data_IF_012997014165
#
_entry.id   IF_012997014165
#
_cell.length_a   1.000
_cell.length_b   1.000
_cell.length_c   1.000
_cell.angle_alpha   90.00
_cell.angle_beta   90.00
_cell.angle_gamma   90.00
#
_symmetry.space_group_name_H-M   'P 1'
#
loop_
_entity.id
_entity.type
_entity.pdbx_description
1 polymer ?
#
# COMPACT_ATOMS: atom_id res chain seq x y z
N UNK A 1 -7.93 12.27 22.17
CA UNK A 1 -6.89 11.65 21.61
C UNK A 1 -5.61 13.01 20.74
N UNK A 2 -4.26 12.50 20.66
CA UNK A 2 -3.85 13.44 19.78
C UNK A 2 -3.87 13.49 18.10
N UNK A 3 -3.88 14.37 17.57
CA UNK A 3 -4.26 14.48 16.09
C UNK A 3 -3.10 13.70 15.43
N UNK A 4 -1.87 13.21 15.81
CA UNK A 4 -1.07 12.67 15.28
C UNK A 4 -1.06 11.25 15.85
N UNK A 5 -1.59 10.54 16.93
CA UNK A 5 -2.28 9.49 17.08
C UNK A 5 -3.32 8.69 15.76
N UNK A 6 -3.91 10.10 15.81
CA UNK A 6 -5.31 9.69 14.59
C UNK A 6 -4.55 8.96 13.41
N UNK A 7 -3.52 10.15 13.07
CA UNK A 7 -3.14 9.73 11.51
C UNK A 7 -1.82 8.76 11.47
N UNK A 8 -1.19 8.46 12.91
CA UNK A 8 -0.65 7.13 12.72
C UNK A 8 -1.69 5.75 12.15
N UNK A 9 -3.05 5.81 13.60
CA UNK A 9 -3.71 5.05 13.24
C UNK A 9 -4.16 4.80 11.85
N UNK A 10 -4.70 5.69 11.03
CA UNK A 10 -5.01 5.93 9.66
C UNK A 10 -4.04 5.51 9.08
N UNK A 11 -2.81 5.83 8.88
CA UNK A 11 -1.70 5.52 8.25
C UNK A 11 -1.08 3.65 8.04
N UNK A 12 -1.87 3.08 9.44
CA UNK A 12 -1.30 2.19 9.85
C UNK A 12 -2.23 1.11 9.13
N UNK A 13 -4.22 1.67 9.36
CA UNK A 13 -4.75 0.88 8.51
C UNK A 13 -4.46 1.13 7.01
N UNK A 14 -4.46 1.83 6.39
CA UNK A 14 -4.22 2.02 4.94
C UNK A 14 -3.09 1.05 4.56
N UNK A 15 -2.18 0.79 5.36
CA UNK A 15 -0.86 -0.07 5.45
C UNK A 15 -1.81 -1.90 5.50
N UNK A 16 -1.79 -1.92 6.27
CA UNK A 16 -3.04 -3.08 6.64
C UNK A 16 -3.88 -3.40 5.63
N UNK A 17 -4.62 -2.43 5.31
CA UNK A 17 -5.45 -2.57 3.49
C UNK A 17 -4.58 -3.24 2.74
N UNK A 18 -3.53 -2.70 2.06
CA UNK A 18 -2.50 -2.97 0.94
C UNK A 18 -2.28 -3.94 1.01
N UNK A 19 -1.99 -4.66 2.37
CA UNK A 19 -1.33 -6.11 2.54
C UNK A 19 -2.39 -6.92 2.43
N UNK A 20 -3.59 -7.06 2.94
CA UNK A 20 -4.91 -7.68 2.79
C UNK A 20 -5.60 -7.46 1.68
N UNK A 21 -5.07 -6.78 0.36
CA UNK A 21 -5.52 -7.17 -0.81
C UNK A 21 -4.56 -7.98 -1.88
N UNK A 22 -3.29 -8.72 -0.88
CA UNK A 22 -2.64 -9.58 -1.56
C UNK A 22 -3.43 -11.05 -1.63
N UNK A 23 -4.56 -11.20 -0.56
CA UNK A 23 -5.57 -12.08 -0.56
C UNK A 23 -6.52 -12.70 -2.04
N UNK A 24 -7.22 -11.26 -1.90
CA UNK A 24 -8.03 -11.27 -3.35
C UNK A 24 -7.39 -11.82 -4.52
N UNK A 25 -5.73 -11.02 -4.47
CA UNK A 25 -5.31 -10.78 -5.76
C UNK A 25 -4.98 -12.86 -6.04
N UNK A 26 -4.18 -13.21 -4.91
CA UNK A 26 -3.52 -14.36 -4.98
C UNK A 26 -4.59 -15.05 -5.75
N UNK A 27 -5.44 -15.15 -4.54
CA UNK A 27 -6.37 -16.20 -4.98
C UNK A 27 -7.48 -16.01 -6.27
N UNK A 28 -7.39 -14.70 -6.78
CA UNK A 28 -7.61 -14.95 -8.05
C UNK A 28 -6.76 -15.66 -9.38
N UNK A 29 -5.49 -15.16 -9.04
CA UNK A 29 -4.19 -15.64 -9.87
C UNK A 29 -4.38 -17.23 -9.93
N UNK A 30 -4.60 -17.85 -8.86
CA UNK A 30 -4.41 -19.00 -8.25
C UNK A 30 -5.95 -20.04 -9.29
N UNK A 31 -6.69 -19.57 -9.08
CA UNK A 31 -7.91 -19.88 -9.22
C UNK A 31 -8.67 -19.77 -10.18
N UNK A 32 -8.44 -18.20 -10.73
CA UNK A 32 -9.39 -17.54 -12.22
C UNK A 32 -10.72 -17.27 -11.15
N UNK A 33 -11.09 -17.26 -9.66
CA UNK A 33 -12.52 -16.93 -9.76
C UNK A 33 -12.10 -15.67 -8.78
N UNK A 34 -13.21 -14.73 -8.66
CA UNK A 34 -13.49 -13.74 -7.67
C UNK A 34 -12.41 -12.49 -8.65
N UNK A 35 -13.18 -12.47 -9.81
CA UNK A 35 -12.28 -11.30 -10.64
C UNK A 35 -12.96 -9.95 -10.16
N UNK A 36 -13.63 -9.69 -9.90
CA UNK A 36 -14.48 -8.20 -9.31
C UNK A 36 -13.82 -8.30 -7.93
N UNK A 37 -13.75 -8.93 -7.02
CA UNK A 37 -13.32 -8.61 -6.14
C UNK A 37 -11.64 -8.53 -6.39
N UNK A 38 -10.91 -8.75 -7.11
CA UNK A 38 -9.30 -9.13 -7.70
C UNK A 38 -9.19 -7.11 -7.78
N UNK A 39 -10.01 -6.96 -8.83
CA UNK A 39 -10.08 -5.62 -9.46
C UNK A 39 -10.25 -4.53 -8.32
N UNK A 40 -11.78 -4.80 -7.59
CA UNK A 40 -11.15 -4.15 -6.16
C UNK A 40 -10.57 -3.71 -5.09
N UNK A 41 -9.85 -5.38 -4.77
CA UNK A 41 -8.36 -5.11 -4.38
C UNK A 41 -7.10 -4.66 -5.14
N UNK A 42 -7.03 -3.74 -6.34
CA UNK A 42 -6.43 -3.21 -6.97
C UNK A 42 -6.32 -1.44 -6.37
N UNK A 43 -7.71 -1.56 -5.87
CA UNK A 43 -8.15 0.10 -5.71
C UNK A 43 -7.06 0.64 -4.50
N UNK A 44 -6.77 -0.02 -3.64
CA UNK A 44 -5.90 0.97 -2.42
C UNK A 44 -4.28 0.99 -3.17
N UNK A 45 -3.92 -0.43 -3.45
CA UNK A 45 -2.54 0.22 -3.57
C UNK A 45 -2.20 1.28 -4.83
N UNK A 46 -3.21 1.01 -5.88
CA UNK A 46 -3.16 2.28 -6.97
C UNK A 46 -3.09 3.36 -5.94
N UNK A 47 -4.37 3.53 -5.09
CA UNK A 47 -4.39 5.08 -4.82
C UNK A 47 -3.48 5.89 -4.00
N UNK A 48 -3.14 4.79 -3.27
CA UNK A 48 -1.18 4.98 -2.35
C UNK A 48 -0.48 5.23 -3.55
N UNK A 49 -0.29 4.53 -5.05
CA UNK A 49 0.77 5.20 -5.83
C UNK A 49 0.50 6.31 -6.54
N UNK A 50 -0.65 6.62 -7.20
CA UNK A 50 -1.17 7.51 -7.08
C UNK A 50 -0.99 9.11 -6.16
N UNK A 51 -1.65 8.79 -4.67
CA UNK A 51 -0.58 9.90 -4.00
C UNK A 51 0.48 10.06 -3.54
N UNK A 52 1.44 8.91 -3.95
CA UNK A 52 2.50 9.74 -3.91
C UNK A 52 3.46 10.30 -5.00
N UNK A 53 2.72 9.84 -6.03
CA UNK A 53 3.29 11.00 -7.42
C UNK A 53 3.13 11.44 -7.43
N UNK A 54 1.64 12.05 -7.01
CA UNK A 54 1.00 13.41 -6.75
C UNK A 54 1.77 14.49 -5.23
N UNK A 55 2.18 13.46 -4.73
CA UNK A 55 3.36 14.23 -3.35
C UNK A 55 4.46 14.54 -3.63
N UNK A 56 5.46 14.00 -4.20
CA UNK A 56 6.90 14.29 -4.90
C UNK A 56 7.12 12.88 -4.86
N UNK A 57 6.62 11.82 -4.54
CA UNK A 57 7.33 10.37 -4.05
C UNK A 57 7.38 10.77 -2.69
N UNK A 58 6.70 11.38 -1.99
CA UNK A 58 7.02 10.76 -0.61
C UNK A 58 5.12 10.61 0.08
N UNK A 59 4.66 10.01 1.09
CA UNK A 59 3.63 9.91 1.99
C UNK A 59 2.88 11.09 1.92
N UNK A 60 1.49 11.26 1.32
CA UNK A 60 0.75 12.57 1.87
C UNK A 60 0.76 12.45 3.70
N UNK A 61 0.31 11.50 4.29
CA UNK A 61 -0.17 11.40 5.46
C UNK A 61 1.33 11.46 6.49
N UNK A 62 2.69 11.34 5.80
CA UNK A 62 3.68 11.48 6.76
C UNK A 62 3.91 12.97 6.19
N UNK A 63 3.88 13.77 5.26
CA UNK A 63 4.02 15.38 4.98
C UNK A 63 2.77 15.91 6.06
N UNK A 64 1.56 15.47 5.93
CA UNK A 64 0.72 16.35 6.76
C UNK A 64 1.17 15.59 8.27
N UNK A 65 1.88 15.02 8.78
CA UNK A 65 2.56 14.38 10.48
C UNK A 65 3.29 15.78 10.44
N UNK A 66 4.09 16.01 9.59
CA UNK A 66 5.10 17.12 9.66
C UNK A 66 5.20 18.09 10.23
N UNK A 67 3.63 18.70 9.34
CA UNK A 67 3.11 19.81 9.34
C UNK A 67 2.74 20.25 10.81
N UNK A 68 1.65 19.02 11.27
CA UNK A 68 1.35 19.22 12.24
C UNK A 68 2.11 19.17 13.66
N UNK A 69 3.20 18.61 13.23
CA UNK A 69 4.50 18.62 14.57
C UNK A 69 5.42 20.03 14.47
N UNK A 70 5.13 20.76 13.34
CA UNK A 70 5.76 21.89 13.60
C UNK A 70 7.46 21.38 12.87
N UNK A 71 7.84 20.73 12.57
CA UNK A 71 9.43 20.08 12.18
C UNK A 71 9.66 20.47 11.33
N UNK A 72 11.05 21.19 10.98
CA UNK A 72 11.38 21.46 9.49
C UNK A 72 12.08 20.18 8.64
N UNK A 73 11.80 20.15 7.53
CA UNK A 73 12.42 19.44 6.34
C UNK A 73 13.15 18.58 6.33
N UNK A 74 14.31 19.55 6.92
CA UNK A 74 15.74 19.05 7.47
C UNK A 74 16.07 18.42 9.11
N UNK A 75 15.43 18.69 9.59
CA UNK A 75 15.22 18.39 11.37
C UNK A 75 15.66 16.92 11.54
N UNK A 76 17.02 16.75 11.61
CA UNK A 76 17.21 15.12 12.17
C UNK A 76 16.52 14.39 13.30
N UNK A 77 15.52 15.24 14.29
CA UNK A 77 14.76 14.61 14.75
C UNK A 77 13.18 13.82 13.97
N UNK A 78 13.23 14.27 12.98
CA UNK A 78 12.26 13.69 11.81
C UNK A 78 12.20 12.35 11.65
N UNK A 79 11.97 11.80 12.42
CA UNK A 79 11.63 10.11 12.39
C UNK A 79 10.68 10.03 11.80
N UNK A 80 10.82 9.12 10.83
CA UNK A 80 9.37 9.09 9.48
C UNK A 80 8.50 7.67 10.46
N UNK A 81 8.71 7.88 11.74
CA UNK A 81 7.56 6.91 12.45
C UNK A 81 6.25 7.27 12.60
N UNK A 82 5.60 7.25 11.61
CA UNK A 82 4.42 7.60 11.43
C UNK A 82 3.27 6.34 10.74
N UNK A 83 3.86 4.86 11.12
CA UNK A 83 3.32 3.54 11.48
C UNK A 83 3.85 3.65 13.20
N UNK A 84 2.22 3.22 13.66
CA UNK A 84 2.18 2.43 14.95
C UNK A 84 3.42 1.18 15.23
N UNK A 85 4.18 0.89 14.07
CA UNK A 85 5.21 -0.11 14.26
C UNK A 85 6.37 0.12 13.98
N UNK A 86 7.57 -0.01 14.59
CA UNK A 86 8.85 0.68 14.52
C UNK A 86 9.40 0.36 12.68
N UNK A 87 10.19 1.57 12.54
CA UNK A 87 10.71 1.79 11.07
C UNK A 87 11.19 0.41 10.62
N UNK A 88 12.36 -0.02 11.17
CA UNK A 88 12.58 -1.07 11.40
C UNK A 88 11.77 -2.58 10.80
N UNK A 89 10.66 -2.51 11.58
CA UNK A 89 9.76 -3.50 11.15
C UNK A 89 8.95 -3.11 9.83
N UNK A 90 8.64 -1.56 9.48
CA UNK A 90 7.83 -1.76 8.43
C UNK A 90 9.08 -1.62 6.78
N UNK A 91 10.78 -1.38 7.10
CA UNK A 91 11.20 -1.41 6.32
C UNK A 91 11.72 -2.68 5.62
N UNK A 92 11.24 -3.61 6.73
CA UNK A 92 11.80 -5.46 6.63
C UNK A 92 10.33 -5.84 5.94
N UNK A 93 9.32 -5.58 6.39
CA UNK A 93 7.86 -6.10 5.54
C UNK A 93 7.94 -5.30 3.85
N UNK A 94 8.28 -3.95 3.58
CA UNK A 94 8.33 -3.43 2.52
C UNK A 94 9.36 -4.65 1.46
N UNK A 95 10.65 -4.51 2.30
CA UNK A 95 11.06 -5.55 1.76
C UNK A 95 10.96 -6.87 1.37
N UNK A 96 9.94 -7.72 1.66
CA UNK A 96 9.38 -9.18 1.65
C UNK A 96 8.12 -8.57 1.06
N UNK A 97 6.98 -7.80 1.49
CA UNK A 97 5.72 -7.65 0.37
C UNK A 97 5.96 -7.12 -1.01
N UNK A 98 6.99 -6.06 -1.22
CA UNK A 98 7.39 -5.78 -2.67
C UNK A 98 7.21 -7.17 -3.80
N UNK A 99 8.34 -7.69 -3.64
CA UNK A 99 8.46 -9.01 -4.55
C UNK A 99 6.48 -10.01 -4.44
N UNK A 100 6.24 -9.94 -3.72
CA UNK A 100 5.16 -10.86 -3.48
C UNK A 100 4.07 -10.06 -3.40
N UNK A 101 3.72 -8.48 -3.76
CA UNK A 101 3.12 -7.85 -4.46
C UNK A 101 3.04 -7.91 -6.26
N UNK A 102 4.55 -7.67 -6.29
CA UNK A 102 4.65 -7.81 -7.86
C UNK A 102 4.31 -9.10 -8.53
N UNK A 103 4.84 -10.46 -7.89
CA UNK A 103 4.30 -11.58 -8.72
C UNK A 103 2.68 -11.65 -8.14
N UNK A 104 2.10 -11.14 -7.34
CA UNK A 104 0.79 -11.66 -7.27
C UNK A 104 -0.46 -11.03 -8.57
N UNK A 105 -0.05 -9.70 -9.04
CA UNK A 105 -0.25 -8.70 -10.07
C UNK A 105 0.24 -9.15 -11.17
N UNK A 106 1.18 -9.60 -11.09
CA UNK A 106 2.03 -10.24 -12.52
C UNK A 106 1.03 -11.36 -12.75
N UNK A 107 0.80 -12.32 -11.87
CA UNK A 107 0.02 -13.67 -12.06
C UNK A 107 -1.12 -12.99 -12.38
N UNK A 108 -2.36 -12.18 -11.43
CA UNK A 108 -3.78 -12.21 -11.91
C UNK A 108 -3.76 -11.06 -13.21
N UNK A 109 -2.57 -10.56 -13.61
CA UNK A 109 -2.94 -10.21 -15.00
C UNK A 109 -2.41 -10.75 -16.20
N UNK A 110 -1.43 -12.15 -15.97
CA UNK A 110 -1.49 -12.77 -16.66
C UNK A 110 -2.72 -13.96 -16.88
N UNK A 111 -3.41 -13.94 -16.12
CA UNK A 111 -4.75 -14.87 -15.96
C UNK A 111 -5.31 -14.13 -16.46
N UNK A 112 -5.70 -12.78 -16.28
CA UNK A 112 -6.97 -11.99 -16.84
C UNK A 112 -6.46 -11.70 -18.38
N UNK A 113 -5.23 -11.89 -19.19
CA UNK A 113 -4.90 -11.87 -20.29
C UNK A 113 -5.22 -13.23 -20.78
N UNK A 114 -4.98 -14.42 -20.20
CA UNK A 114 -5.38 -15.98 -20.89
C UNK A 114 -7.04 -15.91 -20.62
N UNK A 115 -8.05 -15.50 -19.84
CA UNK A 115 -9.28 -15.59 -19.64
C UNK A 115 -9.53 -14.82 -21.14
N UNK A 116 -9.36 -13.35 -21.50
CA UNK A 116 -10.15 -13.29 -22.41
C UNK A 116 -9.57 -13.22 -23.97
N UNK A 117 -8.53 -14.20 -23.89
CA UNK A 117 -7.77 -14.58 -25.01
C UNK A 117 -8.89 -15.79 -26.05
N UNK A 118 -9.38 -16.96 -24.37
CA UNK A 118 -10.15 -17.94 -24.68
C UNK A 118 -12.11 -17.72 -25.17
N UNK A 119 -12.15 -16.17 -24.75
CA UNK A 119 -13.47 -15.71 -24.75
C UNK A 119 -13.80 -15.41 -26.61
N UNK A 120 -13.03 -15.07 -27.03
CA UNK A 120 -12.61 -14.49 -29.08
C UNK A 120 -12.79 -16.01 -29.40
#
# INVERSE_FOLDING_TARGET
MTPLFLLQLVHTLVFAVCIATLGPLGWYALSGQGQTLALWALLPPIGIFVGLQLNGGRCILQTLARRWSGIAEDDPRWVRDILFLPESWAVRVVKIMVPVFVVTVSGAAIRFGAQNLVQV
#
